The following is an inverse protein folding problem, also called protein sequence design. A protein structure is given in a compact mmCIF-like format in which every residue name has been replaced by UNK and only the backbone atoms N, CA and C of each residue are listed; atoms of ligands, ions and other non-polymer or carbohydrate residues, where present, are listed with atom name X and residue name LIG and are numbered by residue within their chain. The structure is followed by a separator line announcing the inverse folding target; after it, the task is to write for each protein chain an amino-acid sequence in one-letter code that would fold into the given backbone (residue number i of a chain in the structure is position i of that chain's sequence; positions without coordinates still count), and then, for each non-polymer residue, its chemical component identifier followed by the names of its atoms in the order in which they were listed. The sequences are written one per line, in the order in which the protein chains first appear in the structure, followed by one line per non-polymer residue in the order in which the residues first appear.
data_IF_561212937433
#
_entry.id   IF_561212937433
#
_cell.length_a   1.000
_cell.length_b   1.000
_cell.length_c   1.000
_cell.angle_alpha   90.00
_cell.angle_beta   90.00
_cell.angle_gamma   90.00
#
_symmetry.space_group_name_H-M   'P 1'
#
loop_
_entity.id
_entity.type
_entity.pdbx_description
1 polymer ?
#
# COMPACT_ATOMS: atom_id res chain seq x y z
N UNK A 1 -16.43 6.44 -15.05
CA UNK A 1 -16.98 6.66 -13.82
C UNK A 1 -15.56 5.85 -13.63
N UNK A 2 -14.93 6.42 -12.04
CA UNK A 2 -13.35 5.16 -12.31
C UNK A 2 -13.94 4.51 -10.91
N UNK A 3 -13.16 3.04 -10.93
CA UNK A 3 -13.72 2.17 -9.97
C UNK A 3 -12.29 2.04 -9.13
N UNK A 4 -12.23 2.10 -8.17
CA UNK A 4 -11.19 1.77 -6.83
C UNK A 4 -10.70 0.45 -7.30
N UNK A 5 -9.88 0.26 -7.03
CA UNK A 5 -8.93 -1.22 -7.19
C UNK A 5 -8.27 -1.86 -6.49
N UNK A 6 -8.01 -2.70 -5.64
CA UNK A 6 -7.28 -3.14 -4.32
C UNK A 6 -5.39 -3.27 -5.38
N UNK A 7 -4.75 -2.37 -4.84
CA UNK A 7 -3.64 -2.51 -5.15
C UNK A 7 -2.43 -3.48 -4.17
N UNK A 8 -1.64 -4.17 -4.50
CA UNK A 8 -0.61 -5.01 -3.61
C UNK A 8 0.45 -4.43 -4.11
N UNK A 9 1.47 -4.23 -3.17
CA UNK A 9 2.80 -4.65 -3.49
C UNK A 9 3.44 -4.19 -1.41
N UNK A 10 4.83 -4.46 -1.84
CA UNK A 10 5.93 -4.32 -0.69
C UNK A 10 6.43 -3.06 -0.19
N UNK A 11 5.98 -2.68 0.94
CA UNK A 11 6.35 -1.80 1.37
C UNK A 11 8.19 -1.86 1.46
N UNK A 12 8.89 -0.50 0.52
CA UNK A 12 10.29 -1.14 0.90
C UNK A 12 11.09 0.06 2.07
N UNK A 13 10.25 1.28 1.90
CA UNK A 13 11.03 2.36 2.35
C UNK A 13 10.24 3.48 2.78
N UNK A 14 9.97 4.66 4.04
CA UNK A 14 8.75 5.64 3.63
C UNK A 14 10.09 6.48 4.06
N UNK A 15 9.90 7.83 3.32
CA UNK A 15 10.12 9.23 3.22
C UNK A 15 9.26 10.12 3.77
N UNK A 16 10.28 10.57 4.96
CA UNK A 16 9.49 12.27 4.99
C UNK A 16 10.18 13.09 4.31
N UNK A 17 8.86 13.98 3.11
CA UNK A 17 9.94 15.53 2.84
C UNK A 17 9.18 16.42 3.45
N UNK A 18 10.07 17.25 3.84
CA UNK A 18 9.61 18.81 3.73
C UNK A 18 9.54 19.61 3.21
N UNK A 19 8.72 19.79 2.52
CA UNK A 19 8.64 21.22 1.67
C UNK A 19 8.30 22.88 2.45
N UNK A 20 9.39 23.62 2.38
CA UNK A 20 9.10 24.54 2.63
C UNK A 20 8.07 25.76 2.41
N UNK A 21 7.43 26.09 3.25
CA UNK A 21 6.37 27.92 2.52
C UNK A 21 7.22 28.19 1.27
N UNK A 22 6.51 28.15 0.49
CA UNK A 22 6.69 28.61 -1.27
C UNK A 22 5.83 29.36 -1.91
N UNK A 23 5.90 31.03 -1.67
CA UNK A 23 5.08 31.49 -2.48
C UNK A 23 5.12 31.26 -4.53
N UNK A 24 5.77 30.96 -4.62
CA UNK A 24 5.76 30.16 -6.61
C UNK A 24 5.61 29.55 -6.86
N UNK A 25 5.25 28.18 -5.34
CA UNK A 25 4.60 27.15 -5.70
C UNK A 25 3.32 26.84 -5.13
N UNK A 26 2.66 28.43 -4.56
CA UNK A 26 0.90 28.18 -3.61
C UNK A 26 1.17 28.05 -2.73
N UNK A 27 2.86 27.12 -1.70
CA UNK A 27 2.78 26.50 -0.67
C UNK A 27 2.61 27.37 0.45
N UNK A 28 1.85 27.95 0.85
CA UNK A 28 1.02 28.65 1.89
C UNK A 28 2.06 28.57 3.56
N UNK A 29 2.43 26.93 3.46
CA UNK A 29 2.76 26.76 4.31
C UNK A 29 3.54 25.72 4.74
N UNK A 30 4.35 25.42 5.33
CA UNK A 30 5.48 24.54 4.98
C UNK A 30 4.54 22.95 5.48
N UNK A 31 4.86 22.42 4.92
CA UNK A 31 3.58 21.05 4.98
C UNK A 31 5.04 19.91 4.47
N UNK A 32 4.69 18.38 5.10
CA UNK A 32 5.39 17.45 5.34
C UNK A 32 4.62 16.37 4.65
N UNK A 33 5.42 15.79 3.35
CA UNK A 33 4.75 14.73 2.49
C UNK A 33 5.33 13.40 3.52
N UNK A 34 5.01 12.36 3.36
CA UNK A 34 5.39 11.03 3.73
C UNK A 34 4.95 10.23 2.63
N UNK A 35 5.98 10.06 1.80
CA UNK A 35 5.91 8.83 0.39
C UNK A 35 6.17 7.70 0.83
N UNK A 36 5.39 6.70 0.45
CA UNK A 36 5.97 5.89 0.78
C UNK A 36 6.55 4.76 -0.98
N UNK A 37 7.95 4.06 -1.00
CA UNK A 37 8.64 3.33 -1.56
C UNK A 37 8.00 1.81 -1.52
N UNK A 38 7.26 1.56 -2.98
CA UNK A 38 6.22 0.54 -2.98
C UNK A 38 7.21 -0.14 -3.94
N UNK A 39 6.81 -2.01 -4.09
CA UNK A 39 7.41 -3.05 -5.05
C UNK A 39 6.11 -3.43 -5.63
N UNK A 40 5.35 -3.11 -6.17
CA UNK A 40 3.87 -3.97 -6.84
C UNK A 40 4.05 -5.14 -6.82
N UNK A 41 3.22 -6.16 -6.72
CA UNK A 41 3.29 -7.19 -6.35
C UNK A 41 2.17 -7.89 -7.87
N UNK A 42 3.23 -8.77 -8.59
CA UNK A 42 2.67 -8.82 -10.15
C UNK A 42 1.64 -10.31 -9.96
N UNK A 43 0.51 -9.70 -9.33
CA UNK A 43 -0.90 -10.63 -9.51
C UNK A 43 -1.13 -11.32 -10.64
N UNK A 44 -0.95 -12.87 -10.43
CA UNK A 44 -1.13 -13.82 -11.17
C UNK A 44 -2.71 -14.25 -11.03
N UNK A 45 -3.05 -14.31 -9.98
CA UNK A 45 -4.49 -14.98 -9.69
C UNK A 45 -5.24 -14.37 -8.67
N UNK A 46 -6.53 -13.66 -8.56
CA UNK A 46 -7.55 -13.03 -7.31
C UNK A 46 -8.44 -14.69 -7.27
N UNK A 47 -8.59 -14.20 -5.50
CA UNK A 47 -9.55 -15.23 -5.21
C UNK A 47 -10.43 -14.79 -4.60
N UNK A 48 -11.61 -13.62 -5.31
CA UNK A 48 -12.55 -12.76 -4.50
C UNK A 48 -13.49 -12.96 -3.65
N UNK A 49 -13.58 -13.92 -3.50
CA UNK A 49 -14.63 -15.20 -2.11
C UNK A 49 -13.51 -15.41 -0.94
N UNK A 50 -12.43 -15.85 -1.03
CA UNK A 50 -11.30 -15.54 -0.07
C UNK A 50 -10.24 -13.91 0.05
N UNK A 51 -10.25 -13.35 -0.60
CA UNK A 51 -9.51 -12.50 -0.30
C UNK A 51 -8.13 -13.00 0.00
N UNK A 52 -8.00 -14.10 -0.99
CA UNK A 52 -6.31 -14.21 -1.43
C UNK A 52 -5.71 -14.42 -2.30
N UNK A 53 -4.65 -13.59 -2.48
CA UNK A 53 -4.21 -12.88 -3.93
C UNK A 53 -2.66 -13.94 -4.26
N UNK A 54 -2.35 -14.48 -5.50
CA UNK A 54 -1.23 -15.06 -5.70
C UNK A 54 -0.18 -14.23 -6.77
N UNK A 55 0.54 -14.34 -5.88
CA UNK A 55 1.70 -13.32 -6.95
C UNK A 55 2.76 -14.04 -7.00
N UNK A 56 3.44 -13.65 -8.38
CA UNK A 56 4.82 -14.29 -8.96
C UNK A 56 5.92 -13.03 -9.48
N UNK A 57 7.01 -12.53 -8.39
CA UNK A 57 8.13 -11.89 -8.43
C UNK A 57 7.13 -10.43 -8.33
N UNK A 58 8.02 -9.06 -7.90
CA UNK A 58 7.94 -8.03 -7.94
C UNK A 58 8.57 -6.88 -9.39
N UNK A 59 7.61 -5.72 -9.43
CA UNK A 59 7.45 -5.03 -10.56
C UNK A 59 8.80 -4.15 -10.38
N UNK A 60 9.01 -3.02 -11.16
CA UNK A 60 10.05 -2.00 -10.78
C UNK A 60 9.54 -1.38 -9.54
N UNK A 61 10.27 -1.00 -8.86
CA UNK A 61 9.89 0.45 -7.50
C UNK A 61 8.93 1.60 -8.06
N UNK A 62 7.80 1.57 -7.57
CA UNK A 62 7.52 3.08 -7.47
C UNK A 62 7.53 3.37 -6.01
N UNK A 63 7.47 5.36 -6.11
CA UNK A 63 7.29 6.43 -5.21
C UNK A 63 5.62 6.80 -5.15
N UNK A 64 4.71 6.56 -4.13
CA UNK A 64 3.51 6.85 -3.69
C UNK A 64 3.49 8.00 -3.13
N UNK A 65 1.95 8.79 -2.62
CA UNK A 65 2.24 9.42 -1.16
C UNK A 65 1.35 7.99 -0.42
N UNK A 66 1.91 8.30 0.73
CA UNK A 66 1.45 7.10 2.35
C UNK A 66 -0.07 7.22 2.26
N UNK A 67 -0.57 8.80 1.67
CA UNK A 67 -1.69 9.05 2.21
C UNK A 67 -2.39 8.03 1.80
N UNK A 68 -2.33 7.80 -0.01
CA UNK A 68 -3.45 6.86 -0.13
C UNK A 68 -3.04 5.50 -0.55
N UNK A 69 -2.01 5.19 0.19
CA UNK A 69 -1.70 3.67 0.77
C UNK A 69 -2.45 3.20 2.28
N UNK A 70 -3.09 2.14 1.51
CA UNK A 70 -3.78 1.46 3.14
C UNK A 70 -2.96 0.62 3.72
N UNK A 71 -1.79 0.74 4.11
CA UNK A 71 -1.02 -0.56 4.87
C UNK A 71 -1.94 -1.40 5.95
N UNK A 72 -3.02 -2.43 4.84
CA UNK A 72 -3.00 -3.36 5.72
C UNK A 72 -2.54 -4.44 6.05
N UNK A 73 -2.59 -4.84 7.67
CA UNK A 73 -1.73 -6.26 7.94
C UNK A 73 -1.48 -7.04 6.85
N UNK A 74 -1.13 -7.18 5.74
CA UNK A 74 -0.99 -8.52 4.72
C UNK A 74 -0.13 -10.13 5.14
N UNK A 75 -0.32 -10.83 5.53
CA UNK A 75 0.66 -11.99 5.58
C UNK A 75 0.81 -12.35 4.04
N UNK A 76 1.83 -12.69 3.96
CA UNK A 76 2.48 -13.49 3.21
C UNK A 76 2.84 -14.94 3.08
N UNK A 77 2.77 -15.84 2.33
CA UNK A 77 2.89 -17.35 2.67
C UNK A 77 3.65 -18.06 1.14
N UNK A 78 4.00 -18.92 0.93
CA UNK A 78 4.85 -19.70 -0.15
C UNK A 78 3.83 -20.83 -0.30
N UNK A 79 3.28 -20.40 -1.67
CA UNK A 79 2.74 -21.46 -1.93
C UNK A 79 3.18 -22.33 -2.80
N UNK A 80 3.30 -23.97 -2.37
CA UNK A 80 3.97 -25.01 -2.87
C UNK A 80 5.63 -24.99 -3.33
N UNK A 81 6.07 -25.56 -4.34
CA UNK A 81 7.26 -26.01 -5.00
C UNK A 81 8.23 -25.06 -5.40
N UNK A 82 7.29 -23.32 -5.56
CA UNK A 82 7.58 -22.64 -6.53
C UNK A 82 7.60 -21.23 -5.96
N UNK A 83 7.97 -20.13 -6.80
CA UNK A 83 7.98 -18.70 -6.55
C UNK A 83 7.13 -18.16 -6.21
N UNK A 84 5.82 -18.86 -6.42
CA UNK A 84 4.48 -18.29 -5.49
C UNK A 84 3.94 -18.29 -4.65
N UNK A 85 3.65 -16.86 -4.01
CA UNK A 85 3.25 -16.00 -3.04
C UNK A 85 1.87 -15.67 -2.81
N UNK A 86 0.78 -16.21 -1.80
CA UNK A 86 0.04 -16.04 -1.43
C UNK A 86 -0.11 -15.15 -0.55
N UNK A 87 -0.88 -13.73 -0.76
CA UNK A 87 -0.96 -13.01 -0.37
C UNK A 87 -2.49 -12.86 1.11
N UNK A 88 -2.49 -13.34 2.03
CA UNK A 88 -3.72 -13.22 2.93
C UNK A 88 -4.40 -11.90 3.79
N UNK A 89 -5.13 -11.49 2.20
CA UNK A 89 -5.61 -10.19 3.00
C UNK A 89 -6.82 -10.09 4.29
N UNK A 90 -6.46 -9.39 5.39
CA UNK A 90 -7.33 -9.23 6.27
C UNK A 90 -8.02 -7.90 6.62
N UNK A 91 -8.19 -7.38 5.84
CA UNK A 91 -8.95 -6.01 5.41
C UNK A 91 -10.28 -6.53 5.04
N UNK A 92 -11.10 -6.28 5.82
CA UNK A 92 -12.66 -6.66 5.92
C UNK A 92 -13.17 -5.47 4.88
N UNK A 93 -13.42 -5.89 3.96
CA UNK A 93 -14.52 -5.37 2.48
C UNK A 93 -13.32 -4.66 1.84
N UNK A 94 -13.64 -4.02 0.54
CA UNK A 94 -13.04 -4.07 -0.35
C UNK A 94 -11.92 -2.95 -0.49
N UNK A 95 -12.57 -1.90 0.55
CA UNK A 95 -11.46 -0.77 0.89
C UNK A 95 -11.47 -0.66 2.07
N UNK A 96 -11.44 -1.39 3.37
CA UNK A 96 -11.18 -1.71 5.02
C UNK A 96 -10.17 -0.67 5.27
N UNK A 97 -10.38 0.71 5.48
CA UNK A 97 -10.28 1.82 6.04
C UNK A 97 -9.80 1.48 7.87
N UNK A 98 -8.40 1.11 8.23
CA UNK A 98 -8.31 0.87 9.25
C UNK A 98 -7.55 2.09 9.99
N UNK A 99 -8.51 3.32 10.82
CA UNK A 99 -7.79 3.53 11.89
C UNK A 99 -7.60 3.67 12.58
N UNK A 100 -5.92 4.11 13.21
CA UNK A 100 -5.40 4.03 14.22
C UNK A 100 -5.99 4.79 15.21
N UNK A 101 -6.90 4.19 16.48
CA UNK A 101 -7.28 4.68 17.95
C UNK A 101 -6.13 4.52 18.67
N UNK A 102 -5.86 5.95 18.97
CA UNK A 102 -5.04 6.06 20.47
C UNK A 102 -6.03 5.02 21.53
N UNK A 103 -5.65 4.14 22.54
CA UNK A 103 -5.82 4.09 23.39
C UNK A 103 -5.69 5.41 24.65
N UNK A 104 -7.11 6.02 24.95
CA UNK A 104 -7.17 6.85 25.88
C UNK A 104 -6.69 6.59 27.38
N UNK A 105 -5.37 7.14 27.34
CA UNK A 105 -5.21 7.09 29.18
C UNK A 105 -5.83 8.03 30.08
#
# INVERSE_FOLDING_TARGET
EFLPEAFHGRLQQVFSVKVPANAAAKIERSETFLLAGITPCNVQFRHNTLDIHCFKGELTKEVVDLNRVECSPVSRVRRGNGNLYAILDRSEGLLARRVYIPEDN
#
